data_IF_615477341609
#
_entry.id   IF_615477341609
#
_cell.length_a   1.000
_cell.length_b   1.000
_cell.length_c   1.000
_cell.angle_alpha   90.00
_cell.angle_beta   90.00
_cell.angle_gamma   90.00
#
_symmetry.space_group_name_H-M   'P 1'
#
loop_
_entity.id
_entity.type
_entity.pdbx_description
1 polymer ?
#
# COMPACT_ATOMS: atom_id res chain seq x y z
N UNK A 1 4.90 27.67 34.54
CA UNK A 1 5.21 27.14 33.43
C UNK A 1 5.39 28.32 32.03
N UNK A 2 6.53 27.95 31.68
CA UNK A 2 6.78 28.62 30.36
C UNK A 2 6.36 28.23 29.08
N UNK A 3 5.47 28.67 28.10
CA UNK A 3 5.47 28.25 26.53
C UNK A 3 6.62 28.80 25.92
N UNK A 4 7.90 28.19 25.73
CA UNK A 4 8.87 27.91 24.95
C UNK A 4 9.40 27.97 23.66
N UNK A 5 8.44 27.72 22.72
CA UNK A 5 8.52 27.42 21.19
C UNK A 5 7.65 27.97 20.13
N UNK A 6 8.22 29.05 19.75
CA UNK A 6 7.16 30.45 19.61
C UNK A 6 6.78 29.62 17.86
N UNK A 7 6.07 29.50 16.99
CA UNK A 7 5.89 29.39 15.96
C UNK A 7 6.80 30.06 15.11
N UNK A 8 7.29 29.26 13.22
CA UNK A 8 7.83 30.14 12.54
C UNK A 8 7.03 30.36 11.35
N UNK A 9 5.75 30.12 11.79
CA UNK A 9 4.84 30.50 10.57
C UNK A 9 4.56 32.15 10.55
N UNK A 10 4.43 32.60 11.47
CA UNK A 10 4.32 33.87 11.73
C UNK A 10 3.03 34.11 12.70
N UNK A 11 2.25 33.36 13.04
CA UNK A 11 1.11 33.17 13.87
C UNK A 11 0.46 33.88 15.15
N UNK A 12 2.29 34.21 15.50
CA UNK A 12 2.29 34.34 16.91
C UNK A 12 1.96 33.58 18.04
N UNK A 13 1.75 31.90 17.50
CA UNK A 13 1.38 31.11 18.80
C UNK A 13 2.44 30.72 19.50
N UNK A 14 2.57 30.33 20.68
CA UNK A 14 3.57 29.71 21.41
C UNK A 14 3.18 28.66 22.19
N UNK A 15 4.07 27.52 22.01
CA UNK A 15 3.67 25.94 22.13
C UNK A 15 4.35 25.66 23.67
N UNK A 16 4.22 24.56 24.61
CA UNK A 16 4.91 24.51 25.46
C UNK A 16 6.22 23.36 25.04
N UNK A 17 5.87 22.10 23.77
CA UNK A 17 6.88 21.26 23.72
C UNK A 17 7.25 21.64 22.11
N UNK A 18 8.43 21.37 21.48
CA UNK A 18 8.64 21.58 20.37
C UNK A 18 8.18 20.03 19.68
N UNK A 19 7.16 19.42 19.96
CA UNK A 19 6.73 18.83 18.95
C UNK A 19 5.27 19.21 19.37
N UNK A 20 4.52 19.64 19.70
CA UNK A 20 3.02 20.46 19.71
C UNK A 20 3.79 21.41 18.50
N UNK A 21 4.58 22.28 18.70
CA UNK A 21 4.88 23.39 17.58
C UNK A 21 5.13 22.81 16.09
N UNK A 22 6.24 21.57 16.14
CA UNK A 22 5.90 21.05 14.82
C UNK A 22 5.13 20.65 14.34
N UNK A 23 3.65 20.08 14.94
CA UNK A 23 2.54 19.33 14.82
C UNK A 23 1.70 20.63 14.04
N UNK A 24 1.53 21.41 14.76
CA UNK A 24 0.89 23.19 13.79
C UNK A 24 1.62 23.45 12.88
N UNK A 25 2.78 23.31 12.48
CA UNK A 25 3.25 23.46 11.20
C UNK A 25 3.22 22.52 10.15
N UNK A 26 3.01 21.43 10.56
CA UNK A 26 2.72 20.36 9.52
C UNK A 26 1.46 20.28 9.23
N UNK A 27 0.48 20.66 10.37
CA UNK A 27 -0.85 20.65 9.80
C UNK A 27 -1.38 22.18 9.05
N UNK A 28 -1.07 23.15 9.45
CA UNK A 28 -1.33 24.58 8.90
C UNK A 28 0.08 24.94 7.95
N UNK A 29 0.68 24.64 7.85
CA UNK A 29 1.92 25.17 6.69
C UNK A 29 2.03 24.47 5.97
N UNK A 30 1.94 23.07 6.16
CA UNK A 30 2.73 21.19 5.69
C UNK A 30 3.76 21.53 5.81
N UNK A 31 4.66 21.99 6.60
CA UNK A 31 6.18 22.19 6.60
C UNK A 31 6.85 20.95 7.87
N UNK A 32 7.59 20.56 7.23
CA UNK A 32 8.70 19.75 8.10
C UNK A 32 9.59 20.50 8.65
N UNK A 33 9.65 20.56 10.19
CA UNK A 33 11.11 21.28 10.68
C UNK A 33 12.57 20.47 10.76
N UNK A 34 12.25 19.48 11.10
CA UNK A 34 13.25 18.08 11.03
C UNK A 34 13.88 18.35 9.84
N UNK A 35 13.25 18.09 8.38
CA UNK A 35 13.89 17.98 7.25
C UNK A 35 14.04 19.41 6.40
N UNK A 36 13.54 20.47 7.41
CA UNK A 36 13.47 22.05 6.82
C UNK A 36 13.11 21.84 5.28
N UNK A 37 11.86 21.68 5.13
CA UNK A 37 11.13 21.40 3.77
C UNK A 37 9.42 21.87 3.98
N UNK A 38 8.85 22.20 2.70
CA UNK A 38 7.84 23.10 2.63
C UNK A 38 7.03 22.30 1.63
N UNK A 39 5.42 21.74 1.91
CA UNK A 39 4.65 21.02 0.64
C UNK A 39 3.64 21.73 0.10
N UNK A 40 3.69 21.29 -0.75
CA UNK A 40 2.61 22.04 -1.71
C UNK A 40 0.80 21.90 -1.02
N UNK A 41 1.10 20.50 -0.69
CA UNK A 41 -0.34 20.19 0.60
C UNK A 41 0.01 18.89 1.78
N UNK A 42 -1.45 18.75 1.80
CA UNK A 42 -2.03 18.03 2.96
C UNK A 42 -0.91 16.19 3.03
N UNK A 43 -1.20 16.20 1.62
CA UNK A 43 -1.25 14.70 1.44
C UNK A 43 0.58 14.39 0.88
N UNK A 44 0.97 15.38 0.17
CA UNK A 44 2.15 15.52 -0.20
C UNK A 44 3.47 15.37 1.08
N UNK A 45 3.05 16.24 2.28
CA UNK A 45 3.49 16.03 3.66
C UNK A 45 3.37 14.98 4.59
N UNK A 46 2.80 14.38 4.40
CA UNK A 46 1.81 12.61 4.86
C UNK A 46 2.53 11.80 4.49
N UNK A 47 2.54 12.06 2.86
CA UNK A 47 3.88 10.73 2.23
C UNK A 47 5.24 11.12 2.96
N UNK A 48 5.61 12.31 3.24
CA UNK A 48 7.15 12.31 3.44
C UNK A 48 6.94 12.17 4.95
N UNK A 49 6.40 12.45 5.81
CA UNK A 49 6.39 11.77 7.27
C UNK A 49 6.26 10.63 7.43
N UNK A 50 5.99 10.22 6.29
CA UNK A 50 5.15 8.29 6.10
C UNK A 50 6.78 7.59 5.42
N UNK A 51 7.37 8.54 4.96
CA UNK A 51 8.92 8.35 4.59
C UNK A 51 9.92 7.99 5.40
N UNK A 52 11.16 6.97 4.52
CA UNK A 52 12.10 5.80 5.58
C UNK A 52 12.77 7.45 6.64
N UNK A 53 12.83 8.92 5.92
CA UNK A 53 13.49 9.78 6.62
C UNK A 53 13.08 9.78 8.01
N UNK A 54 11.49 9.73 8.41
CA UNK A 54 10.98 9.96 9.22
C UNK A 54 10.78 8.66 10.33
N UNK A 55 10.08 7.80 9.77
CA UNK A 55 9.66 6.42 10.16
C UNK A 55 10.55 5.58 9.77
N UNK A 56 11.83 5.49 9.35
CA UNK A 56 12.64 4.57 9.23
C UNK A 56 12.22 3.09 8.12
N UNK A 57 12.85 2.02 8.27
CA UNK A 57 12.72 0.63 7.88
C UNK A 57 12.04 -0.16 8.91
N UNK A 58 11.05 0.19 8.97
CA UNK A 58 10.35 -1.04 9.98
C UNK A 58 9.94 -2.14 10.14
N UNK A 59 9.72 -2.32 8.53
CA UNK A 59 9.02 -3.78 7.99
C UNK A 59 10.19 -4.07 7.40
N UNK A 60 10.60 -5.35 7.69
CA UNK A 60 11.55 -6.18 6.94
C UNK A 60 11.03 -7.22 6.20
N UNK A 61 11.83 -7.56 4.99
CA UNK A 61 11.19 -8.31 4.20
C UNK A 61 12.08 -9.73 4.85
N UNK A 62 10.93 -11.36 4.78
CA UNK A 62 11.53 -12.09 5.83
C UNK A 62 12.95 -12.69 5.01
N UNK A 63 12.94 -12.81 3.72
CA UNK A 63 13.64 -13.43 2.78
C UNK A 63 14.85 -12.53 2.72
N UNK A 64 14.81 -11.80 2.01
CA UNK A 64 15.59 -10.50 1.56
C UNK A 64 16.37 -9.49 2.62
N UNK A 65 15.69 -9.38 3.22
CA UNK A 65 15.85 -8.17 4.27
C UNK A 65 16.10 -7.07 4.14
N UNK A 66 15.07 -6.65 2.81
CA UNK A 66 15.03 -5.21 2.51
C UNK A 66 14.09 -4.72 3.01
N UNK A 67 14.24 -3.56 4.03
CA UNK A 67 13.56 -2.98 4.31
C UNK A 67 12.46 -1.99 3.79
N UNK A 68 11.17 -1.80 4.17
CA UNK A 68 10.07 -1.49 3.71
C UNK A 68 9.94 0.13 4.62
N UNK A 69 9.28 1.08 4.49
CA UNK A 69 7.92 1.96 5.29
C UNK A 69 6.89 1.62 5.96
N UNK A 70 6.31 0.81 5.27
CA UNK A 70 4.53 0.66 5.00
C UNK A 70 4.47 -1.19 5.10
N UNK A 71 3.85 -1.90 5.61
CA UNK A 71 3.09 -2.84 5.20
C UNK A 71 2.84 -3.62 3.77
N UNK A 72 1.94 -2.35 3.42
CA UNK A 72 1.29 -2.15 2.10
C UNK A 72 2.67 -2.52 1.00
N UNK A 73 4.06 -1.63 1.16
CA UNK A 73 5.20 -1.79 0.60
C UNK A 73 6.02 -2.83 0.59
N UNK A 74 5.85 -4.09 1.74
CA UNK A 74 6.52 -5.07 1.94
C UNK A 74 5.20 -5.74 0.71
N UNK A 75 4.25 -5.79 1.32
CA UNK A 75 2.93 -6.77 0.56
C UNK A 75 3.04 -6.64 -0.93
N UNK A 76 2.85 -5.71 -1.59
CA UNK A 76 3.60 -5.10 -3.09
C UNK A 76 4.86 -5.79 -3.00
N UNK A 77 6.21 -6.00 -2.62
CA UNK A 77 7.07 -6.05 -3.04
C UNK A 77 6.81 -7.39 -3.43
N UNK A 78 6.45 -8.72 -2.81
CA UNK A 78 6.26 -10.02 -2.50
C UNK A 78 5.03 -10.46 -3.80
N UNK A 79 4.03 -9.48 -4.00
CA UNK A 79 3.24 -9.80 -4.82
C UNK A 79 3.30 -9.88 -6.44
N UNK A 80 4.73 -8.74 -6.44
CA UNK A 80 4.85 -8.56 -7.60
C UNK A 80 6.15 -9.40 -8.02
N UNK A 81 6.37 -10.09 -7.15
CA UNK A 81 7.64 -11.32 -7.35
C UNK A 81 8.80 -10.17 -7.28
N UNK A 82 9.39 -9.55 -6.63
CA UNK A 82 9.90 -8.47 -6.65
C UNK A 82 11.34 -8.92 -5.92
N UNK A 83 10.85 -10.01 -4.83
CA UNK A 83 12.31 -10.15 -3.63
C UNK A 83 13.16 -11.01 -4.71
N UNK A 84 14.63 -11.47 -4.44
CA UNK A 84 15.44 -11.66 -5.17
C UNK A 84 15.74 -13.03 -4.63
N UNK A 85 15.28 -13.27 -3.07
CA UNK A 85 15.20 -13.96 -2.65
C UNK A 85 14.32 -15.41 -2.83
N UNK A 86 12.65 -14.85 -3.03
CA UNK A 86 11.65 -15.60 -3.03
C UNK A 86 10.91 -15.13 -4.13
N UNK A 87 10.36 -16.33 -5.02
CA UNK A 87 9.57 -16.40 -5.90
C UNK A 87 8.04 -16.87 -5.40
N UNK A 88 6.84 -15.58 -4.20
CA UNK A 88 5.86 -15.65 -3.71
C UNK A 88 4.89 -15.42 -4.64
N UNK A 89 5.10 -13.87 -5.12
CA UNK A 89 4.13 -13.77 -6.77
C UNK A 89 2.44 -13.65 -5.64
N UNK A 90 1.75 -13.38 -6.67
CA UNK A 90 -0.22 -13.23 -6.28
C UNK A 90 -0.76 -14.44 -5.72
N UNK A 91 -0.56 -15.34 -6.47
CA UNK A 91 -1.05 -16.67 -6.39
C UNK A 91 -0.46 -17.56 -5.07
N UNK A 92 0.78 -17.87 -4.45
CA UNK A 92 1.20 -18.32 -3.19
C UNK A 92 1.35 -17.51 -2.23
N UNK A 93 0.88 -15.94 -1.99
CA UNK A 93 0.56 -15.09 -1.29
C UNK A 93 -0.85 -15.34 -0.99
N UNK A 94 -1.81 -15.19 -1.90
CA UNK A 94 -3.26 -15.71 -1.93
C UNK A 94 -3.57 -16.54 -1.24
N UNK A 95 -2.58 -17.86 -1.64
CA UNK A 95 -2.97 -19.12 -0.93
C UNK A 95 -2.51 -19.11 0.60
N UNK A 96 -1.40 -18.52 0.51
CA UNK A 96 -0.89 -18.29 2.36
C UNK A 96 -1.62 -17.61 2.67
N UNK A 97 -2.57 -16.44 2.41
CA UNK A 97 -3.25 -15.32 3.54
C UNK A 97 -4.75 -16.53 3.59
N UNK A 98 -4.96 -17.54 2.88
CA UNK A 98 -6.16 -18.01 2.72
C UNK A 98 -6.11 -19.27 3.80
N UNK A 99 -4.98 -19.76 3.82
CA UNK A 99 -4.93 -20.92 5.04
C UNK A 99 -4.43 -20.42 6.26
N UNK A 100 -4.02 -18.82 6.65
CA UNK A 100 -4.34 -18.06 7.66
C UNK A 100 -5.24 -17.55 7.86
N UNK A 101 -6.44 -17.63 6.84
CA UNK A 101 -7.63 -16.70 7.49
C UNK A 101 -8.71 -18.02 6.83
N UNK A 102 -8.92 -18.97 7.50
CA UNK A 102 -10.04 -20.33 6.98
C UNK A 102 -11.58 -19.36 7.27
N UNK A 103 -12.11 -18.50 8.14
CA UNK A 103 -13.07 -18.17 8.20
C UNK A 103 -13.43 -17.45 6.95
N UNK A 104 -12.37 -16.85 6.18
CA UNK A 104 -12.34 -16.13 5.25
C UNK A 104 -13.07 -14.65 5.50
N UNK A 105 -12.41 -14.00 6.71
CA UNK A 105 -12.80 -12.77 7.27
C UNK A 105 -12.75 -11.66 6.35
N UNK A 106 -11.59 -12.12 5.53
CA UNK A 106 -11.06 -10.67 4.56
C UNK A 106 -10.80 -11.40 3.36
N UNK A 107 -10.17 -12.38 3.31
CA UNK A 107 -10.08 -13.31 1.79
C UNK A 107 -11.55 -14.15 1.30
N UNK A 108 -11.54 -13.73 0.00
CA UNK A 108 -12.63 -14.75 -0.57
C UNK A 108 -12.70 -15.97 -0.89
N UNK A 109 -13.15 -17.20 -0.49
CA UNK A 109 -13.26 -18.15 -1.17
C UNK A 109 -14.22 -18.17 -2.36
N UNK A 110 -13.02 -17.60 -3.73
CA UNK A 110 -13.54 -18.29 -4.63
C UNK A 110 -13.64 -19.64 -5.56
N UNK A 111 -14.34 -20.24 -6.16
CA UNK A 111 -15.10 -21.27 -6.20
C UNK A 111 -14.35 -21.45 -7.72
N UNK A 112 -13.88 -22.45 -8.02
CA UNK A 112 -12.90 -22.51 -9.79
C UNK A 112 -11.41 -21.67 -9.89
N UNK A 113 -11.16 -20.87 -8.51
CA UNK A 113 -10.33 -19.65 -9.21
C UNK A 113 -8.76 -21.21 -9.30
N UNK A 114 -8.25 -20.69 -10.39
CA UNK A 114 -6.95 -21.80 -11.30
C UNK A 114 -6.10 -20.82 -11.32
N UNK A 115 -5.61 -19.48 -10.87
CA UNK A 115 -4.48 -19.07 -10.57
C UNK A 115 -4.52 -17.29 -11.49
N UNK A 116 -3.65 -17.03 -11.44
CA UNK A 116 -3.28 -15.47 -12.31
C UNK A 116 -3.57 -15.95 -13.80
N UNK A 117 -4.45 -15.49 -14.53
CA UNK A 117 -4.59 -15.03 -15.83
C UNK A 117 -3.36 -14.03 -16.52
N UNK A 118 -2.48 -14.83 -17.53
CA UNK A 118 -1.34 -14.04 -18.26
C UNK A 118 -2.24 -13.74 -19.66
N UNK A 119 -2.43 -12.31 -19.70
CA UNK A 119 -2.30 -11.85 -20.84
C UNK A 119 -1.64 -11.36 -21.84
N UNK A 120 -1.33 -11.35 -23.39
CA UNK A 120 -0.29 -11.01 -24.20
C UNK A 120 -0.80 -10.28 -25.18
N UNK A 121 -0.80 -8.87 -25.72
CA UNK A 121 -1.25 -8.04 -26.57
C UNK A 121 -0.09 -8.76 -28.07
N UNK A 122 -1.54 -9.44 -28.61
CA UNK A 122 -1.21 -9.86 -30.09
C UNK A 122 -0.94 -8.40 -31.29
N UNK A 123 -0.57 -8.34 -32.26
CA UNK A 123 -0.53 -7.33 -33.43
C UNK A 123 -1.95 -6.84 -33.69
N UNK A 124 -3.10 -7.77 -33.22
CA UNK A 124 -4.32 -7.48 -33.67
C UNK A 124 -4.42 -6.56 -32.39
N UNK A 125 -3.94 -6.00 -31.65
CA UNK A 125 -4.75 -5.13 -30.43
C UNK A 125 -4.25 -3.23 -31.24
N UNK A 126 -3.47 -3.52 -32.07
CA UNK A 126 -3.33 -2.19 -32.63
C UNK A 126 -4.58 -1.75 -33.44
N UNK A 127 -5.52 -0.70 -33.56
CA UNK A 127 -6.87 -0.48 -34.03
C UNK A 127 -6.23 0.68 -35.32
N UNK A 128 -4.92 0.98 -35.36
CA UNK A 128 -4.81 1.87 -36.54
C UNK A 128 -4.31 3.18 -36.11
N UNK A 129 -4.55 3.73 -34.70
CA UNK A 129 -3.99 4.21 -33.89
C UNK A 129 -2.84 4.31 -32.90
N UNK A 130 -3.85 3.43 -31.89
CA UNK A 130 -3.37 3.04 -30.71
C UNK A 130 -3.21 1.61 -30.28
N UNK A 131 -2.38 1.14 -29.54
CA UNK A 131 -2.78 -0.43 -28.81
C UNK A 131 -4.04 -0.02 -27.69
N UNK A 132 -4.96 -0.71 -28.04
CA UNK A 132 -6.09 -1.13 -27.36
C UNK A 132 -6.36 -2.42 -26.56
N UNK A 133 -6.99 -2.43 -25.03
CA UNK A 133 -7.01 -3.69 -24.33
C UNK A 133 -8.25 -3.70 -24.79
N UNK A 134 -8.90 -4.93 -24.91
CA UNK A 134 -9.77 -5.39 -25.37
C UNK A 134 -10.99 -5.77 -24.03
N UNK A 135 -10.27 -5.85 -22.90
CA UNK A 135 -10.62 -6.71 -21.82
C UNK A 135 -11.68 -4.67 -20.88
N UNK A 136 -11.21 -3.73 -21.53
CA UNK A 136 -11.61 -2.56 -20.68
C UNK A 136 -11.38 -1.18 -22.05
N UNK A 137 -11.28 -1.30 -23.35
CA UNK A 137 -10.79 -0.26 -24.05
C UNK A 137 -10.13 1.08 -24.23
N UNK A 138 -9.41 0.74 -23.31
CA UNK A 138 -7.72 1.29 -22.63
C UNK A 138 -6.54 1.59 -23.78
N UNK A 139 -6.62 2.59 -24.31
CA UNK A 139 -5.37 2.78 -25.45
C UNK A 139 -4.28 3.11 -25.20
N UNK A 140 -3.20 2.82 -25.26
CA UNK A 140 -1.94 3.11 -24.86
C UNK A 140 -0.97 3.49 -26.02
N UNK A 141 -0.06 4.07 -26.35
CA UNK A 141 1.06 4.57 -27.00
C UNK A 141 1.84 3.72 -27.50
N UNK A 142 2.84 2.20 -26.70
CA UNK A 142 3.07 1.61 -27.00
C UNK A 142 2.59 -0.36 -27.28
N UNK A 143 2.83 -1.30 -27.66
CA UNK A 143 2.87 -2.71 -27.46
C UNK A 143 3.57 -2.93 -26.03
N UNK A 144 4.09 -2.50 -25.47
CA UNK A 144 4.76 -2.89 -24.04
C UNK A 144 3.84 -2.17 -22.83
N UNK A 145 3.79 -0.75 -23.61
CA UNK A 145 2.35 -0.15 -22.11
C UNK A 145 1.24 -1.27 -22.16
N UNK A 146 1.06 -1.19 -23.40
CA UNK A 146 -0.36 -2.64 -22.92
C UNK A 146 -0.27 -3.72 -22.37
N UNK A 147 1.15 -4.55 -22.50
CA UNK A 147 1.44 -5.88 -22.35
C UNK A 147 1.43 -5.30 -20.62
N UNK A 148 2.40 -4.45 -20.18
CA UNK A 148 2.49 -4.13 -18.76
C UNK A 148 0.94 -3.93 -17.95
N UNK A 149 -0.25 -3.33 -18.97
CA UNK A 149 -1.30 -2.97 -18.20
C UNK A 149 -2.01 -4.71 -18.24
N UNK A 150 -1.99 -5.28 -19.22
CA UNK A 150 -2.51 -6.62 -19.60
C UNK A 150 -1.84 -7.43 -18.15
N UNK A 151 -0.41 -7.97 -18.44
CA UNK A 151 -0.19 -8.16 -16.57
C UNK A 151 -0.36 -7.80 -15.69
N UNK A 152 -1.24 -6.73 -15.67
CA UNK A 152 -1.10 -5.82 -14.41
C UNK A 152 -2.39 -6.68 -13.32
N UNK A 153 -2.68 -6.57 -12.20
CA UNK A 153 -3.72 -7.15 -11.48
C UNK A 153 -5.50 -6.38 -12.00
N UNK A 154 -5.58 -5.17 -13.20
CA UNK A 154 -7.10 -4.38 -13.16
C UNK A 154 -7.90 -5.25 -13.48
N UNK A 155 -7.52 -6.83 -14.23
CA UNK A 155 -8.68 -7.73 -15.01
C UNK A 155 -8.65 -8.60 -14.02
N UNK A 156 -7.79 -9.00 -13.15
CA UNK A 156 -7.86 -9.77 -12.37
C UNK A 156 -9.09 -10.27 -11.42
N UNK A 157 -9.28 -11.20 -10.84
CA UNK A 157 -10.45 -11.61 -9.93
C UNK A 157 -10.40 -10.55 -8.92
N UNK A 158 -11.47 -9.79 -8.08
CA UNK A 158 -10.84 -9.35 -6.23
C UNK A 158 -11.03 -10.92 -5.55
N UNK A 159 -9.62 -10.74 -4.97
CA UNK A 159 -9.32 -11.92 -4.29
C UNK A 159 -9.78 -11.71 -2.65
N UNK A 160 -9.81 -9.83 -2.34
CA UNK A 160 -10.17 -9.75 -1.03
C UNK A 160 -10.98 -8.78 -0.74
N UNK A 161 -11.53 -8.48 0.48
CA UNK A 161 -12.81 -7.78 0.56
C UNK A 161 -12.75 -7.66 1.95
N UNK A 162 -12.76 -5.78 2.34
CA UNK A 162 -12.89 -5.03 3.35
C UNK A 162 -14.46 -5.70 4.43
N UNK A 163 -13.64 -6.54 5.34
CA UNK A 163 -14.86 -7.02 6.51
C UNK A 163 -15.97 -5.95 6.87
N UNK A 164 -16.02 -4.33 6.50
CA UNK A 164 -16.66 -3.50 7.28
C UNK A 164 -17.05 -2.79 6.54
N UNK A 165 -17.01 -2.32 5.01
CA UNK A 165 -16.91 -1.65 4.06
C UNK A 165 -17.59 -2.11 2.97
N UNK A 166 -17.09 -3.53 2.80
CA UNK A 166 -17.53 -4.69 1.81
C UNK A 166 -16.66 -3.97 0.71
N UNK A 167 -16.00 -3.51 0.72
CA UNK A 167 -14.88 -2.81 -0.49
C UNK A 167 -14.67 -3.85 -1.13
N UNK A 168 -14.00 -3.94 -2.23
CA UNK A 168 -13.51 -5.56 -3.36
C UNK A 168 -11.86 -5.09 -3.48
N UNK A 169 -11.04 -5.74 -3.15
CA UNK A 169 -9.47 -5.73 -3.70
C UNK A 169 -9.13 -6.69 -4.43
N UNK A 170 -8.25 -6.58 -5.85
CA UNK A 170 -7.80 -7.64 -6.53
C UNK A 170 -6.16 -7.89 -5.69
N UNK A 171 -5.42 -7.24 -4.82
CA UNK A 171 -4.32 -7.18 -4.90
C UNK A 171 -4.45 -7.27 -2.80
N UNK A 172 -3.45 -7.88 -1.79
CA UNK A 172 -3.01 -7.89 -0.83
C UNK A 172 -2.78 -6.68 -0.40
N UNK A 173 -2.08 -6.59 -1.47
CA UNK A 173 -1.50 -4.50 -1.06
C UNK A 173 -2.39 -3.70 -1.14
N UNK A 174 -3.49 -3.65 -1.38
CA UNK A 174 -4.66 -2.97 -2.19
C UNK A 174 -5.31 -2.42 -0.35
N UNK A 175 -5.88 -4.00 -0.06
CA UNK A 175 -6.58 -3.92 0.71
C UNK A 175 -5.96 -3.68 2.20
N UNK A 176 -4.60 -4.29 2.24
CA UNK A 176 -4.02 -3.66 3.40
C UNK A 176 -3.32 -1.91 3.37
N UNK A 177 -3.47 -1.27 2.37
CA UNK A 177 -3.53 0.01 2.39
C UNK A 177 -4.84 0.84 2.09
N UNK A 178 -5.82 0.06 1.91
CA UNK A 178 -7.33 0.51 2.91
C UNK A 178 -7.46 0.50 4.20
N UNK A 179 -6.49 -0.65 5.12
CA UNK A 179 -6.56 -0.91 6.61
C UNK A 179 -5.80 0.09 7.10
N UNK A 180 -4.03 0.15 6.15
CA UNK A 180 -3.40 1.64 6.81
C UNK A 180 -3.83 2.55 6.64
N UNK A 181 -4.94 3.11 5.78
CA UNK A 181 -5.33 4.52 5.65
C UNK A 181 -6.44 4.89 6.55
N UNK A 182 -7.18 3.97 6.85
CA UNK A 182 -8.15 3.60 8.23
C UNK A 182 -8.92 4.62 7.28
N UNK A 183 -9.60 4.56 6.15
CA UNK A 183 -10.61 5.21 5.34
C UNK A 183 -12.31 4.62 5.75
N UNK A 184 -11.94 3.10 6.06
CA UNK A 184 -12.94 2.86 6.57
C UNK A 184 -13.11 2.74 8.66
N UNK A 185 -11.95 3.10 8.92
CA UNK A 185 -11.80 2.62 10.08
C UNK A 185 -12.21 1.02 11.02
N UNK A 186 -11.70 0.30 10.50
CA UNK A 186 -11.66 -1.06 10.61
C UNK A 186 -10.48 -1.45 11.12
N UNK A 187 -9.46 -1.12 11.63
CA UNK A 187 -8.05 -1.05 12.33
C UNK A 187 -7.63 -0.12 12.43
N UNK A 188 -6.00 0.47 13.14
CA UNK A 188 -5.67 1.45 13.38
C UNK A 188 -4.63 0.93 12.46
N UNK A 189 -3.39 1.78 11.88
CA UNK A 189 -2.58 2.04 11.03
C UNK A 189 -1.49 0.97 11.50
N UNK A 190 -1.17 1.34 12.76
CA UNK A 190 -0.05 0.92 13.92
C UNK A 190 -0.68 -0.65 13.73
N UNK A 191 -1.24 -1.00 14.15
CA UNK A 191 -1.80 -2.49 14.13
C UNK A 191 -1.78 -3.38 12.83
N UNK A 192 -1.74 -2.36 11.78
CA UNK A 192 -1.76 -3.37 10.33
C UNK A 192 -0.09 -3.37 10.15
N UNK A 193 0.79 -2.81 10.68
CA UNK A 193 1.97 -2.47 10.83
C UNK A 193 2.61 -4.02 10.81
N UNK A 194 2.02 -3.96 12.36
CA UNK A 194 2.76 -5.29 13.52
C UNK A 194 2.25 -6.35 13.09
N UNK A 195 0.61 -6.76 12.72
CA UNK A 195 0.34 -7.42 12.40
C UNK A 195 0.50 -8.04 10.78
N UNK A 196 0.63 -7.57 9.96
CA UNK A 196 1.52 -7.82 8.62
C UNK A 196 2.72 -8.72 8.59
N UNK A 197 3.65 -7.62 9.39
CA UNK A 197 4.59 -7.97 9.74
C UNK A 197 4.88 -9.63 9.90
N UNK A 198 3.62 -9.82 11.19
CA UNK A 198 4.05 -11.32 11.82
C UNK A 198 3.27 -12.13 10.92
N UNK A 199 2.22 -11.63 10.22
CA UNK A 199 1.74 -12.54 9.28
C UNK A 199 2.58 -13.28 8.17
N UNK A 200 3.64 -12.86 7.65
CA UNK A 200 4.53 -12.75 6.89
C UNK A 200 6.09 -13.26 7.00
N UNK A 201 6.03 -13.26 8.76
CA UNK A 201 7.29 -14.08 9.31
C UNK A 201 6.91 -14.86 10.59
N UNK A 202 5.66 -15.25 10.81
CA UNK A 202 5.15 -16.44 11.78
C UNK A 202 4.19 -17.20 11.59
N UNK A 203 3.83 -18.31 11.96
CA UNK A 203 3.13 -19.80 11.95
C UNK A 203 1.93 -19.52 12.60
N UNK A 204 1.85 -18.39 13.44
CA UNK A 204 0.22 -17.56 13.77
C UNK A 204 -0.83 -17.17 12.77
N UNK A 205 -1.87 -17.92 13.74
CA UNK A 205 -3.45 -17.71 13.05
C UNK A 205 -3.63 -16.16 13.24
N UNK A 206 -4.54 -15.41 12.22
CA UNK A 206 -5.66 -14.11 12.05
C UNK A 206 -6.81 -14.00 13.09
N UNK A 207 -5.90 -13.48 14.23
CA UNK A 207 -6.98 -12.81 15.10
C UNK A 207 -7.33 -11.36 15.29
N UNK A 208 -8.16 -11.51 14.20
CA UNK A 208 -8.36 -9.41 14.34
C UNK A 208 -9.18 -9.32 15.56
#
# INVERSE_FOLDING_TARGET
MGYDYPCRCGCGNWYLYESARNQHEIDNEYYCAPCCRKFMNYNNIQQHLNSRLHRGQNVLCPFCKRGFTTATGLTHHLERNSCPKADIGRDKLYNFIRNKDPEGVFSKKLIGYGGTEQWTATDKAWNGSAWECYLCNRTFRTSRSLNQHLNSPIHQHALYHCPKCHQDFTTLAAVINHFESESCGFTRFQRVQDSMADLISSTRRLTF
#
